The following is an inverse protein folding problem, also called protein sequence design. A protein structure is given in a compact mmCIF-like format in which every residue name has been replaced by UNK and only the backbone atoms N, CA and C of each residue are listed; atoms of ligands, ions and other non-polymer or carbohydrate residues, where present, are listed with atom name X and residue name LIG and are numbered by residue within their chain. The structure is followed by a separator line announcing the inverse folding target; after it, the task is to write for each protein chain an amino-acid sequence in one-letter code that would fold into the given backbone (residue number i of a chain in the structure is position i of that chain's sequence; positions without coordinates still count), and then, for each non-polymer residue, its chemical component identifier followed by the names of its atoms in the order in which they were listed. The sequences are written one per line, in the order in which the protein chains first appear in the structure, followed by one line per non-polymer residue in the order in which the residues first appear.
data_IF_262741027813
#
_entry.id   IF_262741027813
#
_cell.length_a   1.000
_cell.length_b   1.000
_cell.length_c   1.000
_cell.angle_alpha   90.00
_cell.angle_beta   90.00
_cell.angle_gamma   90.00
#
_symmetry.space_group_name_H-M   'P 1'
#
loop_
_entity.id
_entity.type
_entity.pdbx_description
1 polymer ?
#
# COMPACT_ATOMS: atom_id res chain seq x y z
N UNK A 1 -1.73 -15.29 -3.21
CA UNK A 1 -1.95 -15.57 -1.72
C UNK A 1 -0.95 -15.49 -0.93
N UNK A 2 -1.92 -14.96 0.09
CA UNK A 2 -0.88 -14.11 1.52
C UNK A 2 -1.38 -15.46 2.58
N UNK A 3 -0.68 -15.97 3.20
CA UNK A 3 -0.95 -16.66 4.51
C UNK A 3 -1.22 -14.90 5.79
N UNK A 4 -2.06 -15.16 6.77
CA UNK A 4 -1.85 -13.79 7.74
C UNK A 4 -2.04 -15.10 8.82
N UNK A 5 -1.60 -15.14 10.09
CA UNK A 5 -1.53 -15.43 10.44
C UNK A 5 -1.41 -14.13 12.34
N UNK A 6 -3.03 -14.40 12.91
CA UNK A 6 -3.01 -13.66 13.99
C UNK A 6 -3.57 -14.75 14.91
N UNK A 7 -3.38 -13.73 16.26
CA UNK A 7 -3.71 -14.77 17.46
C UNK A 7 -5.45 -14.30 18.07
N UNK A 8 -6.44 -14.72 17.76
CA UNK A 8 -7.79 -14.57 18.43
C UNK A 8 -7.85 -15.29 19.36
N UNK A 9 -8.69 -15.15 20.81
CA UNK A 9 -8.86 -15.66 21.71
C UNK A 9 -7.39 -16.91 22.44
N UNK A 10 -6.12 -16.70 22.21
CA UNK A 10 -5.31 -17.57 22.42
C UNK A 10 -4.98 -18.92 21.55
N UNK A 11 -5.73 -18.43 19.87
CA UNK A 11 -5.31 -19.42 18.93
C UNK A 11 -4.42 -18.86 18.27
N UNK A 12 -4.03 -19.55 17.44
CA UNK A 12 -3.47 -19.25 16.00
C UNK A 12 -4.45 -19.49 15.05
N UNK A 13 -4.88 -18.28 14.70
CA UNK A 13 -5.75 -18.56 13.37
C UNK A 13 -4.67 -17.89 11.92
N UNK A 14 -4.98 -18.80 11.37
CA UNK A 14 -4.49 -18.68 10.05
C UNK A 14 -4.99 -18.55 8.80
N UNK A 15 -5.25 -17.45 8.14
CA UNK A 15 -6.18 -16.91 6.85
C UNK A 15 -5.25 -17.03 6.02
N UNK A 16 -5.70 -17.81 4.71
CA UNK A 16 -5.33 -17.67 3.42
C UNK A 16 -5.97 -16.61 2.50
N UNK A 17 -5.25 -15.74 2.23
CA UNK A 17 -6.28 -14.42 1.29
C UNK A 17 -6.19 -15.85 -0.16
N UNK A 18 -7.24 -15.53 -1.13
CA UNK A 18 -7.19 -15.97 -2.18
C UNK A 18 -7.56 -14.61 -3.19
N UNK A 19 -6.97 -15.28 -4.29
CA UNK A 19 -6.75 -13.97 -5.80
C UNK A 19 -8.21 -13.65 -5.93
N UNK A 20 -8.59 -12.66 -5.98
CA UNK A 20 -9.49 -11.95 -6.32
C UNK A 20 -9.40 -11.23 -7.57
N UNK A 21 -10.57 -12.03 -8.80
CA UNK A 21 -10.48 -10.87 -9.95
C UNK A 21 -11.23 -9.08 -9.25
N UNK A 22 -10.97 -7.88 -9.98
CA UNK A 22 -11.59 -6.86 -9.66
C UNK A 22 -13.14 -6.85 -10.43
N UNK A 23 -14.17 -7.48 -9.40
CA UNK A 23 -15.84 -7.27 -10.38
C UNK A 23 -16.19 -5.92 -10.06
N UNK A 24 -15.67 -4.96 -11.28
CA UNK A 24 -16.23 -3.39 -11.13
C UNK A 24 -17.77 -3.43 -10.63
N UNK A 25 -19.01 -3.85 -11.40
CA UNK A 25 -20.13 -3.76 -11.25
C UNK A 25 -20.43 -4.19 -9.57
N UNK A 26 -20.05 -5.23 -8.93
CA UNK A 26 -19.72 -6.06 -7.82
C UNK A 26 -20.15 -4.62 -6.72
N UNK A 27 -18.82 -4.51 -6.87
CA UNK A 27 -18.24 -3.10 -6.04
C UNK A 27 -18.87 -1.82 -6.03
N UNK A 28 -19.22 -1.39 -7.75
CA UNK A 28 -20.28 -0.49 -7.85
C UNK A 28 -21.35 -0.21 -7.00
N UNK A 29 -22.12 -1.56 -7.20
CA UNK A 29 -23.34 -1.51 -6.27
C UNK A 29 -23.22 -1.04 -4.86
N UNK A 30 -22.32 -2.08 -4.42
CA UNK A 30 -21.54 -1.74 -2.94
C UNK A 30 -21.55 -0.46 -2.64
N UNK A 31 -20.60 0.40 -3.47
CA UNK A 31 -20.37 1.46 -3.20
C UNK A 31 -21.36 2.90 -3.08
N UNK A 32 -22.56 2.23 -3.91
CA UNK A 32 -23.81 3.32 -4.37
C UNK A 32 -23.88 3.43 -2.66
N UNK A 33 -23.74 2.23 -2.15
CA UNK A 33 -24.86 2.80 -0.49
C UNK A 33 -24.13 3.74 0.52
N UNK A 34 -24.87 4.73 0.76
CA UNK A 34 -25.35 5.87 1.64
C UNK A 34 -24.28 5.49 2.64
N UNK A 35 -24.16 4.33 3.10
CA UNK A 35 -23.03 4.02 4.56
C UNK A 35 -22.04 4.00 3.80
N UNK A 36 -21.36 4.13 2.80
CA UNK A 36 -20.24 3.66 2.07
C UNK A 36 -19.54 5.03 2.22
N UNK A 37 -19.00 5.90 2.31
CA UNK A 37 -18.25 7.14 2.51
C UNK A 37 -16.98 7.22 1.88
N UNK A 38 -15.88 6.24 1.34
CA UNK A 38 -14.95 6.54 0.66
C UNK A 38 -14.81 5.20 0.20
N UNK A 39 -13.43 4.87 -1.01
CA UNK A 39 -13.00 3.87 -1.70
C UNK A 39 -11.85 3.51 -1.23
N UNK A 40 -11.50 2.28 -0.83
CA UNK A 40 -10.30 1.99 -0.30
C UNK A 40 -10.42 0.68 0.56
N UNK A 41 -9.38 0.04 1.14
CA UNK A 41 -7.95 0.30 0.79
C UNK A 41 -7.31 0.25 -0.41
N UNK A 42 -7.19 1.18 -1.16
CA UNK A 42 -6.42 0.65 -2.61
C UNK A 42 -5.36 1.51 -3.33
N UNK A 43 -4.31 1.08 -4.16
CA UNK A 43 -3.33 1.68 -4.26
C UNK A 43 -2.05 0.67 -5.28
N UNK A 44 -0.53 1.11 -4.70
CA UNK A 44 0.62 0.56 -5.11
C UNK A 44 1.53 -0.04 -3.58
N UNK A 45 1.82 -1.34 -3.99
CA UNK A 45 2.87 -1.72 -3.03
C UNK A 45 3.76 -2.91 -3.59
N UNK A 46 4.99 -1.75 -3.95
CA UNK A 46 6.43 -2.52 -4.40
C UNK A 46 7.36 -3.40 -3.38
N UNK A 47 6.74 -3.18 -2.39
CA UNK A 47 7.71 -3.09 -1.45
C UNK A 47 7.71 -4.92 -1.08
N UNK A 48 6.46 -5.53 -1.27
CA UNK A 48 6.66 -7.26 -1.61
C UNK A 48 6.37 -7.69 -3.02
N UNK A 49 7.78 -7.96 -3.47
CA UNK A 49 8.15 -8.51 -4.90
C UNK A 49 7.88 -9.50 -4.26
N UNK A 50 6.89 -10.56 -5.63
CA UNK A 50 7.42 -11.88 -5.66
C UNK A 50 8.14 -12.71 -5.97
N UNK A 51 9.11 -12.02 -6.50
CA UNK A 51 10.48 -12.13 -6.70
C UNK A 51 11.44 -12.47 -5.02
N UNK A 52 11.14 -11.49 -4.47
CA UNK A 52 11.99 -11.54 -3.56
C UNK A 52 11.79 -12.79 -2.57
N UNK A 53 10.56 -13.18 -2.82
CA UNK A 53 10.26 -14.33 -1.83
C UNK A 53 10.85 -15.69 -2.33
N UNK A 54 10.93 -15.53 -3.82
CA UNK A 54 11.40 -16.82 -4.56
C UNK A 54 13.24 -16.89 -3.81
N UNK A 55 13.45 -15.50 -3.81
CA UNK A 55 15.34 -15.64 -3.55
C UNK A 55 15.54 -15.49 -1.99
N UNK A 56 14.20 -15.08 -1.50
CA UNK A 56 14.56 -16.28 -0.22
C UNK A 56 14.00 -17.44 0.13
N UNK A 57 13.17 -17.82 -0.64
CA UNK A 57 13.35 -19.54 -0.94
C UNK A 57 14.57 -20.08 -1.09
N UNK A 58 15.36 -19.43 -1.98
CA UNK A 58 15.91 -19.89 -3.04
C UNK A 58 17.60 -20.16 -1.70
N UNK A 59 17.74 -19.00 -0.72
CA UNK A 59 18.69 -19.17 -0.25
C UNK A 59 18.70 -19.90 1.47
N UNK A 60 17.40 -20.43 1.55
CA UNK A 60 16.88 -21.26 2.87
C UNK A 60 16.71 -23.11 1.89
N UNK A 61 16.92 -23.33 0.51
CA UNK A 61 16.97 -24.30 0.29
C UNK A 61 19.05 -24.40 0.09
N UNK A 62 19.64 -25.39 0.36
CA UNK A 62 20.72 -26.07 0.32
C UNK A 62 21.60 -26.01 -1.16
N UNK A 63 22.24 -25.55 -1.36
CA UNK A 63 22.67 -25.56 -2.71
C UNK A 63 23.13 -26.61 -3.47
N UNK A 64 22.95 -27.57 -3.40
CA UNK A 64 22.81 -28.93 -3.92
C UNK A 64 21.50 -29.75 -4.65
N UNK A 65 20.44 -29.06 -4.10
CA UNK A 65 19.20 -29.97 -4.87
C UNK A 65 18.33 -29.21 -6.13
N UNK A 66 18.59 -28.68 -7.23
CA UNK A 66 18.21 -28.06 -8.07
C UNK A 66 17.44 -29.15 -8.96
N UNK A 67 16.36 -29.22 -8.46
CA UNK A 67 14.57 -29.70 -8.84
C UNK A 67 13.96 -28.63 -10.25
N UNK A 68 13.78 -29.48 -11.22
CA UNK A 68 13.55 -28.95 -12.53
C UNK A 68 12.42 -27.78 -12.33
N UNK A 69 11.81 -28.45 -10.93
CA UNK A 69 10.74 -26.87 -10.28
C UNK A 69 11.45 -25.44 -10.18
N UNK A 70 12.90 -25.47 -9.45
CA UNK A 70 13.54 -24.65 -9.11
C UNK A 70 14.04 -23.96 -10.48
N UNK A 71 14.27 -24.98 -11.78
CA UNK A 71 14.79 -24.38 -12.71
C UNK A 71 13.62 -23.64 -13.88
N UNK A 72 12.51 -24.25 -13.82
CA UNK A 72 11.12 -23.44 -14.54
C UNK A 72 11.03 -22.16 -13.70
N UNK A 73 10.78 -22.10 -12.56
CA UNK A 73 10.83 -21.01 -11.97
C UNK A 73 11.85 -19.52 -11.90
N UNK A 74 13.41 -20.40 -12.16
CA UNK A 74 14.35 -19.63 -12.85
C UNK A 74 14.40 -18.81 -13.94
N UNK A 75 14.16 -19.77 -14.96
CA UNK A 75 13.66 -18.72 -16.25
C UNK A 75 12.08 -17.92 -16.72
N UNK A 76 11.76 -17.56 -15.42
CA UNK A 76 10.36 -16.79 -15.41
C UNK A 76 10.64 -15.53 -15.67
N UNK A 77 11.80 -14.86 -16.38
CA UNK A 77 11.54 -13.15 -16.74
C UNK A 77 10.18 -12.56 -17.66
N UNK A 78 9.41 -13.17 -17.48
CA UNK A 78 8.09 -12.87 -18.17
C UNK A 78 7.23 -12.10 -17.05
N UNK A 79 6.83 -12.97 -16.32
CA UNK A 79 6.34 -12.95 -14.50
C UNK A 79 6.70 -11.90 -14.17
N UNK A 80 7.37 -11.17 -13.98
CA UNK A 80 8.22 -9.94 -13.06
C UNK A 80 7.77 -8.58 -13.94
N UNK A 81 7.63 -8.47 -14.97
CA UNK A 81 7.08 -7.05 -15.35
C UNK A 81 5.35 -6.65 -15.18
N UNK A 82 4.67 -8.11 -15.12
CA UNK A 82 3.17 -7.98 -15.05
C UNK A 82 2.64 -8.01 -13.82
N UNK A 83 3.37 -8.16 -12.75
CA UNK A 83 2.19 -8.07 -11.52
C UNK A 83 2.30 -6.13 -10.99
N UNK A 84 3.11 -5.48 -11.49
CA UNK A 84 3.45 -3.71 -11.34
C UNK A 84 1.99 -3.22 -12.24
N UNK A 85 2.08 -3.77 -13.48
CA UNK A 85 1.35 -3.61 -14.21
C UNK A 85 -0.29 -4.05 -13.83
N UNK A 86 -0.19 -4.75 -13.19
CA UNK A 86 -1.28 -5.45 -13.24
C UNK A 86 -2.21 -4.67 -11.88
N UNK A 87 -1.37 -4.31 -10.72
CA UNK A 87 -1.58 -3.01 -9.65
C UNK A 87 -2.25 -1.81 -10.22
N UNK A 88 -1.48 -1.35 -11.22
CA UNK A 88 -1.61 -0.27 -11.56
C UNK A 88 -3.12 -0.36 -12.62
N UNK A 89 -3.23 -1.42 -13.09
CA UNK A 89 -4.24 -1.25 -13.66
C UNK A 89 -5.49 -1.67 -12.87
N UNK A 90 -5.92 -2.45 -11.57
CA UNK A 90 -6.63 -2.38 -10.81
C UNK A 90 -6.70 -1.37 -9.94
N UNK A 91 -5.73 -0.30 -9.39
CA UNK A 91 -5.63 1.26 -9.35
C UNK A 91 -6.36 1.77 -10.30
N UNK A 92 -6.56 2.17 -11.27
CA UNK A 92 -6.93 3.01 -11.52
C UNK A 92 -8.99 2.37 -12.46
N UNK A 93 -8.73 1.09 -12.10
CA UNK A 93 -10.03 0.70 -11.99
C UNK A 93 -11.12 0.77 -10.52
N UNK A 94 -10.19 1.47 -9.26
CA UNK A 94 -10.59 2.11 -8.23
C UNK A 94 -10.84 3.79 -8.25
N UNK A 95 -9.90 4.20 -9.01
CA UNK A 95 -10.04 5.60 -9.21
C UNK A 95 -11.12 5.81 -9.95
N UNK A 96 -11.21 4.76 -10.88
CA UNK A 96 -12.62 5.17 -11.58
C UNK A 96 -13.90 5.16 -10.78
N UNK A 97 -14.24 3.73 -10.33
CA UNK A 97 -15.35 3.57 -9.32
C UNK A 97 -15.55 4.71 -8.68
N UNK A 98 -14.68 5.23 -7.71
CA UNK A 98 -14.48 6.66 -6.78
C UNK A 98 -15.30 7.86 -7.69
N UNK A 99 -14.72 7.87 -8.53
CA UNK A 99 -14.90 9.07 -9.89
C UNK A 99 -16.50 8.93 -9.76
N UNK A 100 -16.83 8.09 -10.06
CA UNK A 100 -18.60 7.61 -10.58
C UNK A 100 -18.95 7.83 -9.38
N UNK A 101 -18.87 7.08 -8.07
CA UNK A 101 -19.90 7.20 -6.81
C UNK A 101 -19.57 8.64 -6.07
N UNK A 102 -18.65 9.92 -7.21
CA UNK A 102 -18.08 10.48 -5.79
C UNK A 102 -17.50 10.77 -4.84
N UNK A 103 -16.79 9.36 -4.26
CA UNK A 103 -16.07 9.14 -3.22
C UNK A 103 -15.01 9.22 -2.64
N UNK A 104 -14.73 9.83 -1.93
CA UNK A 104 -13.16 9.82 -1.53
C UNK A 104 -12.15 8.66 -0.85
N UNK A 105 -11.12 8.59 -2.01
CA UNK A 105 -10.09 7.31 -2.25
C UNK A 105 -9.24 7.15 -0.60
N UNK A 106 -9.09 6.02 -0.27
CA UNK A 106 -8.14 5.60 0.67
C UNK A 106 -7.22 4.92 -0.05
N UNK A 107 -5.85 5.73 -0.03
CA UNK A 107 -4.58 5.35 -0.75
C UNK A 107 -3.84 4.49 -0.48
N UNK A 108 -3.59 3.39 -0.38
CA UNK A 108 -2.01 2.48 0.16
C UNK A 108 -0.75 2.93 -0.66
N UNK A 109 0.35 3.65 -0.44
CA UNK A 109 1.21 3.52 -1.19
C UNK A 109 2.80 3.42 -0.31
N UNK A 110 3.22 1.93 -1.13
CA UNK A 110 4.71 1.53 -0.88
C UNK A 110 5.63 1.12 -1.27
N UNK A 111 6.93 1.74 -1.54
CA UNK A 111 7.66 2.30 -2.75
C UNK A 111 7.28 2.66 -4.31
N UNK A 112 6.47 2.78 -4.43
CA UNK A 112 5.42 2.89 -5.57
C UNK A 112 5.41 4.97 -5.96
N UNK A 113 5.69 5.40 -5.26
CA UNK A 113 5.27 6.92 -5.03
C UNK A 113 5.35 7.90 -6.95
N UNK A 114 5.78 7.01 -7.03
CA UNK A 114 6.39 7.86 -8.62
C UNK A 114 5.16 7.40 -9.34
N UNK A 115 4.89 6.20 -9.73
CA UNK A 115 4.11 5.83 -10.16
C UNK A 115 2.68 6.19 -10.00
N UNK A 116 2.50 5.90 -8.95
CA UNK A 116 0.78 6.43 -8.22
C UNK A 116 0.79 7.74 -8.72
N UNK A 117 1.84 9.01 -8.56
CA UNK A 117 2.07 10.05 -8.78
C UNK A 117 1.72 10.21 -10.22
N UNK A 118 1.94 9.62 -10.55
CA UNK A 118 2.05 9.64 -12.40
C UNK A 118 0.33 8.97 -12.54
N UNK A 119 0.19 8.07 -12.56
CA UNK A 119 -1.43 7.81 -12.37
C UNK A 119 -2.18 8.61 -12.14
N UNK A 120 -2.17 9.53 -10.58
CA UNK A 120 -3.21 10.25 -10.25
C UNK A 120 -3.07 11.44 -11.23
N UNK A 121 -1.93 12.14 -11.62
CA UNK A 121 -2.13 13.18 -12.27
C UNK A 121 -2.71 13.19 -13.46
N UNK A 122 -2.77 11.66 -14.22
CA UNK A 122 -3.37 11.75 -15.73
C UNK A 122 -4.74 11.22 -15.46
N UNK A 123 -5.29 11.29 -13.91
CA UNK A 123 -6.30 10.81 -13.96
C UNK A 123 -7.38 12.44 -13.25
N UNK A 124 -7.85 13.06 -14.05
CA UNK A 124 -8.99 13.99 -14.00
C UNK A 124 -9.64 14.02 -13.29
N UNK A 125 -10.00 15.19 -12.40
CA UNK A 125 -11.35 15.13 -11.53
C UNK A 125 -11.19 13.90 -10.52
N UNK A 126 -10.44 13.54 -9.67
CA UNK A 126 -10.78 12.61 -8.93
C UNK A 126 -11.41 13.41 -7.49
N UNK A 127 -12.19 12.67 -7.02
CA UNK A 127 -12.57 12.91 -5.59
C UNK A 127 -11.18 13.30 -4.73
N UNK A 128 -11.39 14.26 -3.88
CA UNK A 128 -10.21 14.39 -2.34
C UNK A 128 -10.13 13.10 -2.05
N UNK A 129 -9.25 12.60 -1.67
CA UNK A 129 -8.55 11.20 -0.72
C UNK A 129 -8.16 11.74 0.47
N UNK A 130 -7.38 10.50 0.88
CA UNK A 130 -6.12 10.34 2.09
C UNK A 130 -4.82 9.33 1.31
N UNK A 131 -3.82 9.67 1.67
CA UNK A 131 -2.52 9.11 1.18
C UNK A 131 -2.20 8.57 3.03
N UNK A 132 -2.63 7.18 2.70
CA UNK A 132 -2.86 6.09 4.27
C UNK A 132 -1.63 5.81 4.31
N UNK A 133 -1.36 5.95 5.51
CA UNK A 133 0.20 5.18 6.20
C UNK A 133 1.52 5.81 5.45
N UNK A 134 1.63 7.20 5.00
CA UNK A 134 2.19 7.89 4.31
C UNK A 134 4.17 7.65 4.64
N UNK A 135 4.76 7.44 3.89
CA UNK A 135 6.47 6.63 3.85
C UNK A 135 7.08 7.73 2.86
N UNK A 136 6.41 8.69 2.30
CA UNK A 136 7.21 9.35 1.29
C UNK A 136 8.01 10.66 1.48
N UNK A 137 8.76 11.25 0.54
CA UNK A 137 9.18 12.52 0.75
C UNK A 137 8.11 13.47 1.19
N UNK A 138 8.77 15.39 1.70
CA UNK A 138 8.12 16.13 1.62
C UNK A 138 7.52 16.75 0.10
N UNK A 139 8.74 16.63 -0.96
CA UNK A 139 8.55 16.86 -2.45
C UNK A 139 6.88 16.26 -2.90
N UNK A 140 7.00 14.71 -2.44
CA UNK A 140 5.89 13.85 -2.90
C UNK A 140 4.50 14.26 -2.03
N UNK A 141 4.60 14.65 -0.63
CA UNK A 141 3.41 14.95 0.12
C UNK A 141 2.95 16.47 -0.40
N UNK A 142 3.75 17.29 -0.91
CA UNK A 142 3.50 18.48 -1.89
C UNK A 142 2.57 18.13 -2.95
N UNK A 143 2.80 17.25 -3.36
CA UNK A 143 2.70 16.74 -5.01
C UNK A 143 1.06 16.49 -4.70
N UNK A 144 0.59 15.32 -3.95
CA UNK A 144 -0.60 15.02 -2.78
C UNK A 144 -1.16 15.84 -2.75
N UNK A 145 -0.76 17.04 -1.93
CA UNK A 145 -0.96 18.27 -1.67
C UNK A 145 -1.91 18.95 -2.66
N UNK A 146 -1.02 19.18 -3.81
CA UNK A 146 -1.58 19.57 -4.76
C UNK A 146 -2.93 19.04 -6.06
N UNK A 147 -2.28 17.60 -5.78
CA UNK A 147 -3.83 17.08 -6.14
C UNK A 147 -4.81 17.34 -5.16
N UNK A 148 -5.07 17.80 -4.03
CA UNK A 148 -6.28 17.76 -3.77
C UNK A 148 -6.17 16.56 -1.95
N UNK A 149 -5.31 15.74 -1.99
CA UNK A 149 -5.36 14.62 -0.81
C UNK A 149 -4.96 15.38 0.35
N UNK A 150 -5.55 14.51 1.49
CA UNK A 150 -4.73 14.45 2.93
C UNK A 150 -3.37 13.56 3.10
N UNK A 151 -2.43 13.96 4.03
CA UNK A 151 -1.42 13.16 4.50
C UNK A 151 -1.62 12.68 5.81
N UNK A 152 -2.04 11.20 5.65
CA UNK A 152 -1.83 10.53 6.92
C UNK A 152 -1.11 9.85 7.42
N UNK A 153 -0.39 10.14 8.87
CA UNK A 153 0.50 9.54 9.66
C UNK A 153 0.17 8.30 10.77
N UNK A 154 0.57 7.15 10.68
CA UNK A 154 0.45 6.71 11.88
C UNK A 154 1.40 6.70 13.46
N UNK A 155 1.40 5.46 13.98
CA UNK A 155 2.21 5.54 15.03
C UNK A 155 3.52 5.26 14.27
N UNK A 156 4.22 5.27 13.43
CA UNK A 156 5.38 5.44 12.78
C UNK A 156 6.29 6.31 12.82
N UNK A 157 5.56 7.13 12.80
CA UNK A 157 6.35 8.68 12.80
C UNK A 157 7.15 9.36 14.67
N UNK A 158 6.25 8.40 15.88
CA UNK A 158 7.21 8.10 16.78
C UNK A 158 8.11 6.98 17.12
N UNK A 159 9.06 6.85 15.82
CA UNK A 159 9.82 5.83 16.00
C UNK A 159 11.39 6.23 15.86
N UNK A 160 12.49 5.68 15.84
CA UNK A 160 13.79 6.73 16.02
C UNK A 160 13.87 6.62 14.97
N UNK A 161 14.48 7.16 14.26
CA UNK A 161 14.96 7.36 12.88
C UNK A 161 16.05 6.39 12.59
N UNK A 162 15.64 5.85 11.41
CA UNK A 162 16.97 4.68 10.86
C UNK A 162 18.65 5.33 11.10
N UNK A 163 19.37 4.95 11.34
CA UNK A 163 20.67 5.22 11.76
C UNK A 163 21.44 6.39 10.45
N UNK A 164 20.97 6.12 8.95
CA UNK A 164 21.43 6.66 8.03
C UNK A 164 19.96 7.38 7.67
N UNK A 165 19.55 8.65 8.73
CA UNK A 165 18.47 9.51 8.47
C UNK A 165 18.53 10.56 7.17
N UNK A 166 18.18 10.11 6.18
CA UNK A 166 18.47 10.89 5.10
C UNK A 166 17.47 12.59 5.67
N UNK A 167 17.19 13.24 4.67
CA UNK A 167 16.37 14.27 4.81
C UNK A 167 15.08 14.25 5.05
N UNK A 168 14.59 13.02 4.44
CA UNK A 168 13.41 12.32 4.54
C UNK A 168 12.86 12.00 5.87
N UNK A 169 13.18 12.87 6.84
CA UNK A 169 12.35 12.23 8.19
C UNK A 169 10.90 12.82 8.41
N UNK A 170 10.26 11.91 8.98
CA UNK A 170 8.46 12.61 8.90
C UNK A 170 8.47 13.38 9.84
N UNK A 171 9.31 14.01 10.61
CA UNK A 171 9.77 15.32 11.18
C UNK A 171 9.43 16.26 10.17
N UNK A 172 10.31 16.47 8.87
CA UNK A 172 10.59 17.37 8.46
C UNK A 172 9.42 17.90 7.01
N UNK A 173 8.97 16.13 7.20
CA UNK A 173 7.28 16.44 6.58
C UNK A 173 5.93 17.15 7.23
N UNK A 174 6.01 16.80 8.32
CA UNK A 174 4.82 17.04 9.22
C UNK A 174 4.84 18.60 9.49
N UNK A 175 6.69 18.96 9.94
CA UNK A 175 6.74 20.51 10.23
C UNK A 175 6.52 21.34 8.56
N UNK A 176 6.35 21.20 7.66
CA UNK A 176 6.75 21.51 6.43
C UNK A 176 5.22 20.94 5.03
N UNK A 177 4.48 20.63 5.79
CA UNK A 177 3.03 20.46 5.01
C UNK A 177 2.10 21.53 5.80
N UNK A 178 1.04 21.86 5.28
CA UNK A 178 -0.42 22.47 5.83
C UNK A 178 -0.76 21.69 6.94
N UNK A 179 -1.26 22.45 7.96
CA UNK A 179 -1.85 21.48 9.27
C UNK A 179 -3.24 20.93 8.74
N UNK A 180 -3.98 21.87 8.21
CA UNK A 180 -5.04 21.17 7.39
C UNK A 180 -5.27 20.33 6.54
N UNK A 181 -4.44 19.59 6.21
CA UNK A 181 -4.11 18.73 5.24
C UNK A 181 -3.56 17.29 5.97
N UNK A 182 -3.21 17.42 7.32
CA UNK A 182 -2.82 15.91 7.95
C UNK A 182 -3.78 15.66 8.96
N UNK A 183 -4.02 13.82 8.67
CA UNK A 183 -4.69 13.18 9.61
C UNK A 183 -3.52 12.17 10.08
N UNK A 184 -4.50 11.75 11.42
CA UNK A 184 -3.75 10.93 11.94
C UNK A 184 -4.08 9.47 12.03
N UNK A 185 -4.32 8.54 12.25
CA UNK A 185 -4.57 7.14 11.65
C UNK A 185 -3.70 6.23 12.89
N UNK A 186 -3.89 4.63 12.67
CA UNK A 186 -3.84 4.05 13.56
C UNK A 186 -3.57 2.47 12.29
N UNK A 187 -2.56 1.60 12.66
CA UNK A 187 -2.32 0.56 11.33
C UNK A 187 -2.59 -0.55 12.51
N UNK A 188 -3.42 -0.33 13.53
CA UNK A 188 -3.90 -1.30 14.67
C UNK A 188 -3.87 -2.73 13.94
N UNK A 189 -3.25 -4.20 13.99
CA UNK A 189 -2.69 -3.79 15.88
C UNK A 189 -1.06 -4.00 15.55
N UNK A 190 -0.94 -3.42 14.06
CA UNK A 190 0.72 -3.13 13.84
C UNK A 190 0.98 -1.55 14.47
N UNK A 191 2.63 -1.64 14.04
CA UNK A 191 3.39 -0.21 14.02
C UNK A 191 2.33 0.66 15.35
N UNK A 192 2.03 -0.07 16.56
CA UNK A 192 1.54 1.02 17.77
C UNK A 192 3.01 2.21 17.58
N UNK A 193 2.47 3.31 18.00
CA UNK A 193 3.50 4.44 18.68
C UNK A 193 4.43 3.95 19.74
N UNK A 194 5.70 4.97 20.22
CA UNK A 194 6.43 4.42 21.21
C UNK A 194 5.24 5.08 22.35
N UNK A 195 5.79 4.69 23.68
CA UNK A 195 6.86 3.19 24.07
C UNK A 195 5.58 1.97 24.11
N UNK A 196 4.29 2.08 23.30
CA UNK A 196 3.47 1.09 23.32
C UNK A 196 3.86 -0.24 22.49
N UNK A 197 4.61 -0.10 21.71
CA UNK A 197 5.15 -1.13 20.78
C UNK A 197 5.78 -1.96 21.33
N UNK A 198 5.59 -3.25 20.79
CA UNK A 198 5.68 -4.75 21.18
C UNK A 198 4.61 -4.85 22.48
N UNK A 199 4.03 -4.22 22.82
CA UNK A 199 3.32 -4.82 24.12
C UNK A 199 1.89 -5.17 23.37
#
# INVERSE_FOLDING_TARGET
EQDVEFEENGELVKYKSKPEEFDYDFYLDLAKNKKVVGIGECGLDYFRNPQSEILNLKSKILPNQTSPLVQSIAGGNLKSKNWKEKQKEIFVKHLELAKEVNKPTIIHCREAHDDLLEILHLEARLPSGVMHFFTGTLEQAKKYIELGFYISFSGVITFPPPRRASVNSYDNVVKNIPLERILVETDCPYVAPVPHRGK
#
